data_IF_820962766240
#
_entry.id   IF_820962766240
#
_cell.length_a   1.000
_cell.length_b   1.000
_cell.length_c   1.000
_cell.angle_alpha   90.00
_cell.angle_beta   90.00
_cell.angle_gamma   90.00
#
_symmetry.space_group_name_H-M   'P 1'
#
loop_
_entity.id
_entity.type
_entity.pdbx_description
1 polymer ?
#
# COMPACT_ATOMS: atom_id res chain seq x y z
N UNK A 1 -94.92 16.73 -22.77
CA UNK A 1 -93.66 18.08 -23.07
C UNK A 1 -92.66 17.12 -23.98
N UNK A 2 -92.48 17.10 -25.13
CA UNK A 2 -92.31 18.32 -25.94
C UNK A 2 -90.33 17.49 -25.48
N UNK A 3 -89.82 17.36 -26.57
CA UNK A 3 -88.95 17.64 -27.71
C UNK A 3 -87.43 17.64 -27.51
N UNK A 4 -86.29 17.55 -28.17
CA UNK A 4 -85.75 17.74 -29.87
C UNK A 4 -84.58 17.28 -29.83
N UNK A 5 -84.98 16.20 -30.98
CA UNK A 5 -84.07 16.02 -31.99
C UNK A 5 -82.67 17.07 -32.60
N UNK A 6 -82.09 16.32 -32.76
CA UNK A 6 -81.78 15.66 -34.45
C UNK A 6 -80.19 15.41 -34.75
N UNK A 7 -79.70 13.91 -35.27
CA UNK A 7 -79.52 13.43 -36.52
C UNK A 7 -78.46 14.40 -37.09
N UNK A 8 -77.76 13.45 -37.69
CA UNK A 8 -76.79 12.90 -39.28
C UNK A 8 -76.35 13.58 -40.04
N UNK A 9 -74.90 13.37 -39.76
CA UNK A 9 -74.31 13.07 -41.38
C UNK A 9 -72.96 12.79 -41.78
N UNK A 10 -73.06 11.58 -42.34
CA UNK A 10 -71.73 11.15 -43.01
C UNK A 10 -70.92 11.72 -44.13
N UNK A 11 -69.88 11.84 -44.43
CA UNK A 11 -68.88 11.38 -46.17
C UNK A 11 -67.63 11.38 -45.66
N UNK A 12 -66.83 10.29 -46.02
CA UNK A 12 -66.28 9.75 -47.15
C UNK A 12 -64.88 10.27 -47.87
N UNK A 13 -64.03 9.75 -48.12
CA UNK A 13 -62.65 9.20 -48.48
C UNK A 13 -62.41 9.83 -49.56
N UNK A 14 -60.85 10.42 -49.98
CA UNK A 14 -59.86 10.36 -50.60
C UNK A 14 -59.78 11.48 -52.08
N UNK A 15 -58.87 11.66 -52.71
CA UNK A 15 -57.18 10.82 -53.06
C UNK A 15 -55.93 11.70 -53.03
N UNK A 16 -54.97 11.04 -52.94
CA UNK A 16 -53.40 11.18 -53.50
C UNK A 16 -52.67 12.55 -53.63
N UNK A 17 -51.82 12.60 -53.41
CA UNK A 17 -50.42 13.49 -53.66
C UNK A 17 -49.90 14.46 -54.85
N UNK A 18 -49.23 14.54 -54.54
CA UNK A 18 -47.52 15.24 -53.37
C UNK A 18 -46.66 16.16 -53.87
N UNK A 19 -45.71 16.47 -53.02
CA UNK A 19 -44.81 17.52 -53.26
C UNK A 19 -43.92 17.98 -52.27
N UNK A 20 -42.35 17.60 -52.21
CA UNK A 20 -41.29 18.24 -51.06
C UNK A 20 -41.29 19.24 -50.92
N UNK A 21 -40.71 19.98 -50.16
CA UNK A 21 -39.98 21.19 -49.81
C UNK A 21 -39.24 21.02 -48.42
N UNK A 22 -37.90 20.83 -48.68
CA UNK A 22 -37.01 20.80 -47.39
C UNK A 22 -37.16 22.49 -46.93
N UNK A 23 -37.08 22.06 -45.48
CA UNK A 23 -36.08 23.41 -44.93
C UNK A 23 -35.75 22.98 -43.39
N UNK A 24 -34.78 22.54 -44.01
CA UNK A 24 -32.97 22.62 -42.68
C UNK A 24 -32.65 23.76 -42.11
N UNK A 25 -33.45 23.91 -41.19
CA UNK A 25 -32.69 25.07 -40.12
C UNK A 25 -31.37 24.74 -39.58
N UNK A 26 -30.32 25.35 -40.49
CA UNK A 26 -29.18 25.47 -39.67
C UNK A 26 -29.60 26.44 -38.11
N UNK A 27 -29.66 25.52 -36.89
CA UNK A 27 -29.14 26.38 -35.74
C UNK A 27 -27.77 26.91 -35.68
N UNK A 28 -27.24 27.76 -35.84
CA UNK A 28 -25.69 28.39 -35.87
C UNK A 28 -26.24 28.27 -34.00
N UNK A 29 -25.55 27.75 -33.21
CA UNK A 29 -25.26 27.53 -31.94
C UNK A 29 -23.79 28.31 -31.74
N UNK A 30 -24.17 29.81 -31.81
CA UNK A 30 -22.63 30.53 -30.93
C UNK A 30 -22.07 29.53 -29.85
N UNK A 31 -21.36 28.93 -30.22
CA UNK A 31 -20.57 28.15 -29.26
C UNK A 31 -19.72 29.34 -28.45
N UNK A 32 -20.36 29.82 -26.91
CA UNK A 32 -19.81 30.39 -26.03
C UNK A 32 -18.25 30.25 -25.93
N UNK A 33 -17.10 30.46 -25.95
CA UNK A 33 -15.76 30.34 -25.87
C UNK A 33 -15.38 30.69 -24.63
N UNK A 34 -15.98 29.58 -23.82
CA UNK A 34 -16.20 29.35 -22.03
C UNK A 34 -14.23 28.96 -21.89
N UNK A 35 -13.42 30.39 -21.51
CA UNK A 35 -11.85 29.02 -21.99
C UNK A 35 -11.69 28.18 -20.79
N UNK A 36 -11.27 27.08 -21.35
CA UNK A 36 -10.76 26.20 -20.77
C UNK A 36 -9.55 26.95 -19.82
N UNK A 37 -9.78 27.10 -18.84
CA UNK A 37 -9.46 27.11 -17.17
C UNK A 37 -8.92 25.76 -16.96
N UNK A 38 -7.75 25.19 -17.13
CA UNK A 38 -7.61 23.65 -16.31
C UNK A 38 -8.09 24.00 -15.00
N UNK A 39 -9.34 23.34 -14.62
CA UNK A 39 -9.90 23.27 -13.35
C UNK A 39 -8.55 22.41 -12.48
N UNK A 40 -8.02 22.70 -11.75
CA UNK A 40 -6.81 21.92 -11.13
C UNK A 40 -7.59 20.37 -10.69
N UNK A 41 -6.96 19.39 -10.88
CA UNK A 41 -7.13 17.84 -10.61
C UNK A 41 -7.83 18.19 -9.12
N UNK A 42 -8.72 17.06 -9.09
CA UNK A 42 -9.87 16.61 -7.39
C UNK A 42 -8.70 16.17 -6.89
N UNK A 43 -7.85 16.21 -5.79
CA UNK A 43 -7.26 15.00 -5.01
C UNK A 43 -7.97 14.68 -4.12
N UNK A 44 -8.55 13.09 -4.11
CA UNK A 44 -9.11 12.87 -2.84
C UNK A 44 -8.21 12.17 -1.66
N UNK A 45 -8.57 12.87 -0.09
CA UNK A 45 -7.74 12.72 0.83
C UNK A 45 -8.16 11.13 1.03
N UNK A 46 -7.13 10.11 1.29
CA UNK A 46 -7.69 9.21 1.91
C UNK A 46 -7.26 8.88 3.22
N UNK A 47 -7.64 9.09 4.78
CA UNK A 47 -7.30 8.49 6.23
C UNK A 47 -6.75 6.91 6.26
N UNK A 48 -5.65 7.32 7.16
CA UNK A 48 -5.65 5.70 7.92
C UNK A 48 -6.22 5.04 8.60
N UNK A 49 -6.60 3.69 8.73
CA UNK A 49 -8.11 3.33 9.28
C UNK A 49 -9.05 3.49 8.19
N UNK A 50 -9.69 3.83 7.28
CA UNK A 50 -10.38 4.11 6.44
C UNK A 50 -10.50 3.47 5.13
N UNK A 51 -10.79 2.71 4.90
CA UNK A 51 -11.11 1.97 3.28
C UNK A 51 -10.85 2.77 2.32
N UNK A 52 -11.66 3.73 2.47
CA UNK A 52 -11.93 4.89 1.35
C UNK A 52 -14.02 4.42 0.56
N UNK A 53 -13.53 5.42 -0.39
CA UNK A 53 -14.54 4.77 -1.12
C UNK A 53 -14.14 3.37 -2.20
N UNK A 54 -15.35 2.85 -2.29
CA UNK A 54 -15.19 1.69 -3.69
C UNK A 54 -14.62 0.72 -3.14
N UNK A 55 -14.44 -0.06 -1.93
CA UNK A 55 -13.41 -0.78 -1.61
C UNK A 55 -13.63 -2.57 -2.66
N UNK A 56 -12.19 -2.74 -3.29
CA UNK A 56 -12.27 -4.36 -3.50
C UNK A 56 -12.81 -4.99 -2.32
N UNK A 57 -12.22 -4.79 -1.30
CA UNK A 57 -12.56 -5.83 0.04
C UNK A 57 -12.36 -5.21 1.28
N UNK A 58 -12.74 -5.67 2.54
CA UNK A 58 -12.25 -4.31 3.94
C UNK A 58 -11.58 -5.54 4.42
N UNK A 59 -10.05 -4.92 5.23
CA UNK A 59 -9.38 -5.30 6.34
C UNK A 59 -9.13 -4.54 7.01
N UNK A 60 -9.01 -4.66 8.51
CA UNK A 60 -8.46 -4.25 9.55
C UNK A 60 -7.11 -4.05 9.93
N UNK A 61 -6.77 -3.11 11.14
CA UNK A 61 -5.70 -3.18 11.46
C UNK A 61 -4.20 -3.25 10.36
N UNK A 62 -4.38 -2.96 9.32
CA UNK A 62 -3.75 -3.16 8.27
C UNK A 62 -2.23 -1.32 8.29
N UNK A 63 -3.21 -0.62 9.12
CA UNK A 63 -2.35 0.85 8.88
C UNK A 63 -2.22 0.70 10.21
N UNK A 64 -1.18 1.94 10.35
CA UNK A 64 -0.36 2.33 11.48
C UNK A 64 -0.87 3.81 11.84
N UNK A 65 -1.52 4.20 12.71
CA UNK A 65 -1.99 6.02 13.00
C UNK A 65 -1.09 6.26 13.79
N UNK A 66 0.04 5.79 14.28
CA UNK A 66 1.15 6.82 14.95
C UNK A 66 2.51 6.57 14.50
N UNK A 67 2.57 6.99 13.13
CA UNK A 67 3.97 6.86 12.40
C UNK A 67 4.90 8.28 12.95
N UNK A 68 6.03 7.75 13.33
CA UNK A 68 7.30 8.81 12.78
C UNK A 68 7.37 9.67 11.34
N UNK A 69 7.06 10.50 11.01
CA UNK A 69 7.08 11.03 10.27
C UNK A 69 8.68 11.33 9.31
N UNK A 70 9.01 10.76 8.15
CA UNK A 70 10.29 11.28 7.63
C UNK A 70 10.41 12.71 7.88
N UNK A 71 11.87 13.14 7.97
CA UNK A 71 12.30 14.57 7.92
C UNK A 71 12.30 15.02 6.53
N UNK A 72 12.64 14.15 5.79
CA UNK A 72 12.28 14.24 4.35
C UNK A 72 11.03 14.47 3.34
N UNK A 73 9.98 14.92 3.38
CA UNK A 73 8.60 15.22 2.92
C UNK A 73 8.31 15.66 1.63
N UNK A 74 7.58 15.35 0.86
CA UNK A 74 7.58 16.77 -0.20
C UNK A 74 8.19 15.85 -1.07
N UNK A 75 8.21 16.77 -2.73
CA UNK A 75 8.56 16.70 -4.18
C UNK A 75 8.49 15.24 -4.50
N UNK A 76 9.62 14.32 -5.03
CA UNK A 76 9.94 13.10 -5.51
C UNK A 76 10.69 12.82 -4.82
N UNK A 77 10.49 11.25 -4.37
CA UNK A 77 11.33 10.23 -3.93
C UNK A 77 11.63 8.99 -4.79
N UNK A 78 12.38 8.47 -4.51
CA UNK A 78 13.08 7.24 -5.76
C UNK A 78 12.06 5.85 -4.65
N UNK A 79 11.52 4.71 -5.49
CA UNK A 79 10.83 3.89 -4.81
C UNK A 79 12.14 2.79 -3.79
N UNK A 80 13.42 3.17 -4.19
CA UNK A 80 14.51 2.15 -3.34
C UNK A 80 15.27 3.45 -2.53
N UNK A 81 14.47 4.74 -1.92
CA UNK A 81 15.08 5.25 -1.21
C UNK A 81 14.69 4.81 0.21
N UNK A 82 16.32 4.38 1.17
CA UNK A 82 16.35 3.69 2.54
C UNK A 82 15.31 5.03 3.45
N UNK A 83 14.90 4.14 4.30
CA UNK A 83 13.58 4.44 4.75
C UNK A 83 12.33 5.31 4.25
N UNK A 84 12.37 5.80 3.10
CA UNK A 84 10.70 5.67 2.27
C UNK A 84 9.87 5.33 3.05
N UNK A 85 9.73 3.83 3.25
CA UNK A 85 8.70 3.20 3.76
C UNK A 85 9.19 2.68 5.24
N UNK A 86 8.43 2.71 5.86
CA UNK A 86 8.16 1.82 7.59
C UNK A 86 7.63 0.20 7.04
N UNK A 87 7.67 -0.11 8.02
CA UNK A 87 6.95 -1.76 8.77
C UNK A 87 7.20 -1.92 10.09
N UNK A 88 6.97 -3.00 10.73
CA UNK A 88 7.48 -3.75 11.78
C UNK A 88 7.59 -4.83 11.73
N UNK A 89 9.42 -5.00 12.26
CA UNK A 89 9.93 -5.78 12.00
C UNK A 89 9.38 -7.07 12.54
N UNK A 90 9.81 -8.15 11.64
CA UNK A 90 9.24 -9.77 12.08
C UNK A 90 7.58 -9.54 11.54
N UNK A 91 7.19 -8.74 10.96
CA UNK A 91 5.73 -8.64 10.59
C UNK A 91 5.42 -7.94 9.72
N UNK A 92 3.92 -8.23 8.98
CA UNK A 92 3.38 -7.60 7.88
C UNK A 92 1.88 -7.56 8.32
N UNK A 93 1.53 -5.87 8.01
CA UNK A 93 0.50 -6.02 8.00
C UNK A 93 -0.68 -6.42 6.98
N UNK A 94 -0.13 -6.38 6.22
CA UNK A 94 -0.29 -6.29 4.84
C UNK A 94 -0.11 -8.09 4.45
N UNK A 95 -1.63 -8.95 4.16
CA UNK A 95 -1.93 -10.31 3.89
C UNK A 95 -2.15 -10.31 2.26
N UNK A 96 -0.81 -10.62 1.69
CA UNK A 96 -1.21 -10.94 0.83
C UNK A 96 -2.13 -12.21 -0.32
N UNK A 97 -1.56 -13.63 0.73
CA UNK A 97 -2.72 -14.66 0.43
C UNK A 97 -4.33 -14.24 0.68
N UNK A 98 -4.75 -13.34 1.94
CA UNK A 98 -5.93 -12.74 1.95
C UNK A 98 -6.40 -12.14 0.68
N UNK A 99 -5.37 -11.23 -0.01
CA UNK A 99 -6.10 -10.39 -1.18
C UNK A 99 -5.76 -11.28 -2.18
N UNK A 100 -4.98 -12.54 -2.52
CA UNK A 100 -5.37 -14.04 -3.65
C UNK A 100 -6.68 -14.54 -3.60
N UNK A 101 -7.22 -14.75 -2.28
CA UNK A 101 -8.01 -15.28 -1.84
C UNK A 101 -9.42 -14.99 -2.14
N UNK A 102 -9.50 -13.71 -2.07
CA UNK A 102 -10.98 -12.97 -1.67
C UNK A 102 -11.03 -12.25 -3.32
N UNK A 103 -9.89 -12.19 -4.14
CA UNK A 103 -9.86 -11.82 -5.65
C UNK A 103 -10.58 -13.17 -6.55
N UNK A 104 -9.66 -14.45 -6.23
CA UNK A 104 -10.31 -15.77 -6.22
C UNK A 104 -11.79 -16.03 -6.24
N UNK A 105 -12.24 -15.46 -4.89
CA UNK A 105 -13.94 -15.97 -4.92
C UNK A 105 -14.62 -14.50 -5.38
N UNK A 106 -14.00 -13.35 -5.90
CA UNK A 106 -14.76 -12.55 -6.49
C UNK A 106 -14.20 -12.45 -8.52
N UNK A 107 -15.07 -12.88 -8.98
CA UNK A 107 -14.56 -13.08 -10.48
C UNK A 107 -14.48 -11.79 -11.16
N UNK A 108 -15.88 -11.16 -10.69
CA UNK A 108 -15.48 -9.74 -11.49
C UNK A 108 -14.72 -8.56 -10.90
N UNK A 109 -14.31 -8.81 -9.77
CA UNK A 109 -13.18 -8.02 -9.14
C UNK A 109 -11.95 -8.31 -9.36
N UNK A 110 -12.10 -9.32 -9.31
CA UNK A 110 -10.44 -10.23 -10.16
C UNK A 110 -10.06 -9.68 -11.35
N UNK A 111 -11.25 -9.82 -12.28
CA UNK A 111 -11.30 -9.03 -13.79
C UNK A 111 -11.06 -7.59 -13.81
N UNK A 112 -11.55 -6.37 -13.13
CA UNK A 112 -11.43 -5.38 -12.76
C UNK A 112 -9.99 -5.27 -12.39
N UNK A 113 -9.52 -5.83 -11.39
CA UNK A 113 -8.73 -5.51 -10.84
C UNK A 113 -7.21 -5.96 -11.71
N UNK A 114 -7.12 -7.40 -12.22
CA UNK A 114 -6.42 -7.59 -13.12
C UNK A 114 -6.31 -6.30 -14.53
N UNK A 115 -7.33 -6.00 -15.05
CA UNK A 115 -7.17 -5.13 -15.90
C UNK A 115 -6.50 -3.89 -15.58
N UNK A 116 -6.89 -3.06 -14.42
CA UNK A 116 -5.95 -2.29 -13.62
C UNK A 116 -4.64 -2.22 -13.58
N UNK A 117 -3.99 -3.84 -13.45
CA UNK A 117 -2.66 -3.41 -13.37
C UNK A 117 -1.65 -4.43 -14.73
N UNK A 118 -2.80 -4.08 -15.52
CA UNK A 118 -2.42 -4.73 -17.05
C UNK A 118 -1.51 -6.04 -17.13
N UNK A 119 -2.74 -7.08 -16.19
CA UNK A 119 -2.20 -8.82 -15.83
C UNK A 119 -3.39 -9.95 -16.45
N UNK A 120 -2.98 -10.36 -17.08
CA UNK A 120 -4.01 -11.79 -17.03
C UNK A 120 -4.77 -12.13 -15.58
N UNK A 121 -6.26 -12.56 -15.35
CA UNK A 121 -6.88 -12.91 -13.84
C UNK A 121 -5.95 -13.75 -13.76
N UNK A 122 -5.55 -15.05 -14.44
CA UNK A 122 -4.65 -15.87 -13.63
C UNK A 122 -3.19 -15.33 -13.20
N UNK A 123 -2.83 -14.32 -13.52
CA UNK A 123 -1.82 -14.07 -12.97
C UNK A 123 -1.67 -12.93 -11.75
N UNK A 124 -2.81 -13.08 -11.37
CA UNK A 124 -3.03 -12.31 -10.10
C UNK A 124 -2.08 -12.96 -8.74
N UNK A 125 -2.23 -13.92 -8.51
CA UNK A 125 -1.38 -14.66 -7.46
C UNK A 125 0.15 -14.73 -7.42
N UNK A 126 0.38 -14.68 -8.61
CA UNK A 126 1.76 -14.62 -9.03
C UNK A 126 2.12 -13.34 -9.04
N UNK A 127 1.22 -12.45 -9.22
CA UNK A 127 2.11 -11.03 -9.42
C UNK A 127 1.96 -10.29 -7.69
N UNK A 128 0.73 -10.37 -7.28
CA UNK A 128 0.66 -9.94 -5.77
C UNK A 128 1.35 -10.95 -4.87
N UNK A 129 2.04 -12.09 -4.75
CA UNK A 129 3.10 -12.70 -3.96
C UNK A 129 4.18 -12.07 -4.38
N UNK A 130 4.71 -11.08 -5.27
CA UNK A 130 5.56 -10.31 -5.96
C UNK A 130 6.35 -9.01 -4.85
N UNK A 131 5.32 -8.47 -4.46
CA UNK A 131 4.86 -7.12 -3.87
C UNK A 131 5.40 -7.88 -2.45
N UNK A 132 6.08 -6.44 -1.90
CA UNK A 132 6.34 -6.19 -0.72
C UNK A 132 5.38 -5.77 0.18
N UNK A 133 4.83 -5.75 1.45
CA UNK A 133 4.54 -5.42 2.45
C UNK A 133 5.04 -4.09 3.39
N UNK A 134 4.52 -2.81 3.00
CA UNK A 134 5.32 -1.94 4.17
C UNK A 134 4.09 -0.58 4.63
N UNK A 135 4.65 -0.21 5.08
CA UNK A 135 4.10 1.44 5.63
C UNK A 135 4.57 2.64 5.09
N UNK A 136 3.66 3.28 4.65
CA UNK A 136 3.85 4.87 4.50
C UNK A 136 4.83 5.33 5.33
N UNK A 137 5.71 6.55 5.04
CA UNK A 137 5.90 7.20 6.23
C UNK A 137 5.91 9.07 5.71
N UNK A 138 5.35 8.75 4.49
CA UNK A 138 5.26 10.18 3.92
C UNK A 138 3.50 10.30 3.20
N UNK A 139 2.81 11.43 3.10
CA UNK A 139 2.01 11.58 2.64
C UNK A 139 2.17 11.22 0.78
N UNK A 140 1.15 10.76 0.39
CA UNK A 140 2.04 9.81 -0.92
C UNK A 140 0.82 9.96 -2.41
N UNK A 141 1.14 10.50 -3.13
CA UNK A 141 0.36 10.79 -4.13
C UNK A 141 0.42 9.47 -5.06
N UNK A 142 -1.13 8.89 -5.31
CA UNK A 142 -1.33 8.01 -6.28
C UNK A 142 -2.58 7.86 -7.01
N UNK A 143 -2.41 7.40 -8.25
CA UNK A 143 -4.17 6.82 -8.62
C UNK A 143 -4.97 5.88 -7.70
N UNK A 144 -5.83 6.08 -7.06
CA UNK A 144 -6.62 5.08 -6.76
C UNK A 144 -7.59 4.33 -7.28
N UNK A 145 -7.74 3.06 -7.82
CA UNK A 145 -8.41 2.38 -8.70
C UNK A 145 -9.79 2.18 -7.54
N UNK A 146 -10.67 2.51 -7.05
CA UNK A 146 -12.01 1.68 -6.38
C UNK A 146 -12.33 0.88 -7.83
N UNK A 147 -14.06 -0.18 -6.70
CA UNK A 147 -14.96 -0.95 -7.99
C UNK A 147 -15.92 -0.46 -7.85
N UNK A 148 -17.06 0.14 -8.79
CA UNK A 148 -18.31 0.44 -8.76
C UNK A 148 -18.81 0.16 -9.80
N UNK A 149 -19.84 -0.41 -10.31
CA UNK A 149 -20.59 -0.72 -11.41
C UNK A 149 -20.16 -1.84 -12.16
N UNK A 150 -19.53 -2.87 -11.46
CA UNK A 150 -18.64 -3.91 -12.62
C UNK A 150 -17.33 -3.70 -13.02
N UNK A 151 -17.03 -2.41 -12.52
CA UNK A 151 -15.54 -1.69 -13.41
C UNK A 151 -14.89 -1.12 -12.14
N UNK A 152 -13.15 -1.06 -12.78
CA UNK A 152 -12.42 -0.63 -11.59
C UNK A 152 -13.02 1.26 -12.24
N UNK A 153 -12.56 2.44 -11.22
CA UNK A 153 -13.13 3.59 -11.15
C UNK A 153 -11.49 3.66 -10.51
N UNK A 154 -11.34 5.30 -10.97
CA UNK A 154 -9.76 6.13 -11.05
C UNK A 154 -10.03 7.29 -10.83
N UNK A 155 -8.78 7.61 -9.84
CA UNK A 155 -8.95 9.03 -9.27
C UNK A 155 -7.64 8.92 -8.67
N UNK A 156 -7.22 10.27 -8.66
CA UNK A 156 -5.84 10.77 -7.92
C UNK A 156 -6.23 11.02 -6.16
N UNK A 157 -5.41 10.84 -5.41
CA UNK A 157 -5.70 10.36 -3.85
C UNK A 157 -4.23 10.70 -3.57
N UNK A 158 -4.18 11.21 -2.29
CA UNK A 158 -3.06 11.08 -1.01
C UNK A 158 -3.47 9.96 -0.09
N UNK A 159 -2.55 9.46 -0.11
CA UNK A 159 -2.45 8.48 0.99
C UNK A 159 -1.87 8.78 1.92
N UNK A 160 -2.62 8.95 3.17
CA UNK A 160 -1.96 9.91 4.48
C UNK A 160 -0.87 8.62 5.17
N UNK A 161 0.26 9.44 5.80
CA UNK A 161 1.72 8.74 6.22
C UNK A 161 0.87 7.39 7.27
N UNK A 162 1.18 6.14 7.12
CA UNK A 162 0.86 5.21 8.18
C UNK A 162 0.08 4.09 7.17
N UNK A 163 -0.61 4.42 6.05
CA UNK A 163 -0.76 3.24 5.55
C UNK A 163 -0.22 2.34 5.07
N UNK A 164 -0.64 1.62 5.07
CA UNK A 164 -0.03 0.13 5.16
C UNK A 164 -0.38 -0.12 3.12
N UNK A 165 0.50 -0.20 2.59
CA UNK A 165 0.38 -1.10 1.18
C UNK A 165 1.65 -1.58 0.93
N UNK A 166 1.04 -2.39 -0.21
CA UNK A 166 2.05 -3.81 -1.24
C UNK A 166 2.75 -2.74 -2.21
N UNK A 167 3.90 -2.96 -2.12
CA UNK A 167 4.87 -1.83 -3.08
C UNK A 167 5.94 -2.91 -4.34
N UNK A 168 5.70 -2.93 -5.18
CA UNK A 168 6.10 -3.70 -6.76
C UNK A 168 7.83 -3.31 -5.90
N UNK A 169 8.51 -4.81 -7.11
CA UNK A 169 10.06 -4.45 -7.04
C UNK A 169 10.79 -3.48 -7.72
N UNK A 170 10.14 -2.46 -8.17
CA UNK A 170 10.65 -0.72 -8.40
C UNK A 170 10.59 0.32 -6.86
N UNK A 171 9.92 -0.59 -6.24
CA UNK A 171 9.48 0.43 -5.00
C UNK A 171 8.39 1.52 -5.41
N UNK A 172 7.15 1.12 -5.80
CA UNK A 172 5.94 1.82 -6.53
C UNK A 172 4.85 1.30 -5.99
N UNK A 173 3.92 2.04 -5.05
CA UNK A 173 2.80 1.28 -3.78
C UNK A 173 1.87 0.46 -5.98
N UNK A 174 1.28 -0.40 -5.09
CA UNK A 174 0.56 -1.55 -5.69
C UNK A 174 -0.56 -1.52 -5.54
N UNK A 175 -0.90 -2.00 -3.92
CA UNK A 175 -2.44 -2.29 -3.55
C UNK A 175 -2.48 -1.09 -2.46
N UNK A 176 -3.46 -0.61 -1.64
CA UNK A 176 -3.86 0.00 -0.51
C UNK A 176 -4.43 -1.25 0.61
N UNK A 177 -4.01 -1.54 1.20
CA UNK A 177 -3.79 -2.92 1.88
C UNK A 177 -5.24 -2.73 2.74
N UNK A 178 -6.19 -1.92 3.25
CA UNK A 178 -7.58 -1.86 4.12
C UNK A 178 -8.52 -2.05 3.21
N UNK A 179 -8.45 -1.69 1.75
CA UNK A 179 -9.44 -1.67 0.53
C UNK A 179 -9.35 -2.70 -0.16
N UNK A 180 -7.96 -3.31 0.00
CA UNK A 180 -7.39 -4.16 -1.71
C UNK A 180 -7.44 -3.39 -2.88
N UNK A 181 -7.62 -2.15 -3.21
CA UNK A 181 -7.72 -1.35 -4.28
C UNK A 181 -6.24 -1.18 -4.91
N UNK A 182 -6.30 -1.97 -6.21
CA UNK A 182 -5.42 -1.76 -6.83
C UNK A 182 -4.89 -0.14 -7.04
N UNK A 183 -3.43 0.24 -6.95
CA UNK A 183 -2.85 1.22 -6.82
C UNK A 183 -1.61 1.42 -8.54
N UNK A 184 -2.27 2.79 -8.90
CA UNK A 184 -1.09 2.99 -10.13
C UNK A 184 -0.50 4.42 -9.85
N UNK A 185 0.39 5.04 -10.71
CA UNK A 185 1.31 5.88 -10.59
C UNK A 185 0.36 7.09 -10.51
N UNK A 186 0.55 8.22 -9.56
CA UNK A 186 0.14 9.60 -10.35
C UNK A 186 0.38 10.04 -11.90
N UNK A 187 -0.49 10.66 -12.57
CA UNK A 187 -0.06 11.44 -13.94
C UNK A 187 0.54 12.32 -13.74
N UNK A 188 1.87 12.55 -14.27
CA UNK A 188 2.26 13.91 -14.05
C UNK A 188 2.47 15.08 -14.52
N UNK A 189 1.03 15.17 -14.84
CA UNK A 189 0.20 16.69 -14.71
C UNK A 189 0.00 17.06 -13.57
N UNK A 190 -0.25 16.55 -12.53
CA UNK A 190 -0.96 16.48 -11.34
C UNK A 190 -0.28 17.51 -10.61
N UNK A 191 -0.92 18.77 -10.26
CA UNK A 191 0.12 19.68 -9.28
C UNK A 191 -0.48 19.53 -7.80
N UNK A 192 0.09 19.18 -7.15
CA UNK A 192 -0.09 19.03 -5.54
C UNK A 192 -0.58 20.31 -4.69
N UNK A 193 0.45 21.58 -5.43
CA UNK A 193 0.26 23.10 -4.89
C UNK A 193 -0.96 23.47 -5.70
N UNK A 194 -1.39 23.13 -6.59
CA UNK A 194 -2.82 24.19 -7.30
C UNK A 194 -4.16 22.96 -7.28
N UNK A 195 -4.16 21.89 -6.82
CA UNK A 195 -5.47 21.22 -6.41
C UNK A 195 -6.14 21.32 -5.59
N UNK A 196 -7.32 21.37 -5.83
CA UNK A 196 -8.77 20.47 -4.75
C UNK A 196 -8.22 19.66 -4.04
N UNK A 197 -8.65 19.50 -2.69
CA UNK A 197 -8.86 18.59 -1.89
C UNK A 197 -9.73 18.03 -1.41
N UNK A 198 -10.63 17.04 -1.71
CA UNK A 198 -11.79 16.43 -0.85
C UNK A 198 -11.21 15.51 0.07
N UNK A 199 -12.50 14.91 0.68
CA UNK A 199 -12.20 14.06 1.70
C UNK A 199 -11.75 14.72 2.89
N UNK A 200 -12.02 13.62 4.39
CA UNK A 200 -11.43 14.16 5.44
C UNK A 200 -9.78 14.22 5.01
N UNK A 201 -9.48 15.69 6.27
CA UNK A 201 -8.22 15.60 6.25
C UNK A 201 -7.66 15.43 7.39
N UNK A 202 -6.24 15.60 7.79
CA UNK A 202 -5.48 14.65 9.10
C UNK A 202 -4.69 15.82 9.96
N UNK A 203 -4.49 16.21 10.92
CA UNK A 203 -3.45 16.98 11.31
C UNK A 203 -2.14 16.64 11.02
N UNK A 204 -1.46 17.77 10.40
CA UNK A 204 -0.30 17.80 9.64
C UNK A 204 -0.28 17.61 8.50
N UNK A 205 -1.24 17.42 7.72
CA UNK A 205 -1.84 17.64 6.42
C UNK A 205 -0.62 19.34 5.62
N UNK A 206 -0.02 18.53 4.66
CA UNK A 206 0.59 19.73 3.81
C UNK A 206 0.58 19.43 2.34
N UNK A 207 0.22 20.20 1.56
CA UNK A 207 0.46 20.02 -0.33
C UNK A 207 1.34 19.49 -0.43
N UNK A 208 2.34 21.03 0.18
CA UNK A 208 3.81 20.76 -0.36
C UNK A 208 4.62 19.58 0.51
N UNK A 209 4.29 18.85 1.24
CA UNK A 209 4.34 17.42 2.24
C UNK A 209 4.04 16.40 1.52
N UNK A 210 3.06 16.43 0.38
CA UNK A 210 2.62 15.41 -0.81
C UNK A 210 4.39 14.78 -1.38
N UNK A 211 4.33 14.06 -1.53
CA UNK A 211 5.01 12.96 -1.78
C UNK A 211 5.37 12.16 -2.79
N UNK A 212 5.48 12.24 -4.24
CA UNK A 212 5.61 11.33 -5.74
C UNK A 212 6.28 10.47 -5.42
N UNK A 213 6.53 8.97 -5.33
CA UNK A 213 7.05 8.14 -5.65
C UNK A 213 7.28 7.78 -7.21
N UNK A 214 8.67 7.79 -7.48
CA UNK A 214 9.32 7.13 -9.04
C UNK A 214 9.53 6.02 -8.69
N UNK A 215 9.52 5.12 -9.76
CA UNK A 215 10.40 4.03 -10.00
C UNK A 215 11.76 3.63 -9.81
N UNK A 216 12.54 2.80 -8.97
CA UNK A 216 13.73 2.64 -9.11
C UNK A 216 13.99 2.55 -10.84
N UNK A 217 15.36 3.35 -10.95
CA UNK A 217 16.54 2.99 -12.32
C UNK A 217 15.89 1.60 -12.49
N UNK A 218 15.62 1.26 -13.59
CA UNK A 218 15.40 -0.08 -14.20
C UNK A 218 16.96 -0.53 -14.55
N UNK A 219 18.24 0.14 -15.02
CA UNK A 219 19.36 -0.65 -15.29
C UNK A 219 19.69 -1.22 -13.53
N UNK A 220 19.32 -0.87 -12.70
CA UNK A 220 19.75 -1.65 -11.27
C UNK A 220 19.12 -2.93 -10.86
N UNK A 221 18.44 -3.17 -11.78
CA UNK A 221 17.34 -4.40 -11.66
C UNK A 221 16.10 -3.92 -10.12
N UNK A 222 15.12 -4.74 -10.37
CA UNK A 222 14.67 -4.96 -9.19
C UNK A 222 15.17 -4.70 -8.11
N UNK A 223 14.55 -4.12 -6.91
CA UNK A 223 14.87 -4.00 -5.65
C UNK A 223 14.88 -5.41 -4.84
N UNK A 224 16.10 -6.18 -4.34
CA UNK A 224 16.20 -7.08 -3.76
C UNK A 224 15.91 -6.91 -2.18
N UNK A 225 16.48 -6.36 -1.64
CA UNK A 225 15.55 -5.47 -0.09
C UNK A 225 15.27 -4.48 -0.08
N UNK A 226 14.58 -4.28 0.76
CA UNK A 226 13.95 -2.74 1.06
C UNK A 226 14.88 -2.46 2.81
N UNK A 227 14.94 -1.04 2.69
CA UNK A 227 15.67 -0.69 3.78
C UNK A 227 14.42 0.25 4.32
N UNK A 228 13.89 -0.49 5.75
CA UNK A 228 12.60 0.07 6.36
C UNK A 228 12.80 0.71 7.51
N UNK A 229 12.17 1.17 8.40
CA UNK A 229 12.33 2.17 9.78
C UNK A 229 11.28 1.52 10.53
N UNK A 230 10.98 1.47 11.61
CA UNK A 230 9.84 1.03 12.65
C UNK A 230 8.85 2.60 12.52
N UNK A 231 8.03 2.06 13.19
CA UNK A 231 6.90 2.73 12.97
C UNK A 231 7.61 4.47 14.45
N UNK A 232 7.78 3.83 15.38
CA UNK A 232 8.59 5.25 16.25
C UNK A 232 9.93 5.46 15.40
N UNK A 233 10.67 5.66 14.36
CA UNK A 233 11.33 5.91 13.68
C UNK A 233 13.02 6.26 14.77
N UNK A 234 12.69 4.59 15.50
CA UNK A 234 13.97 4.11 16.29
C UNK A 234 15.35 3.58 16.00
N UNK A 235 14.89 2.99 15.00
CA UNK A 235 15.82 1.43 14.08
C UNK A 235 15.15 1.39 12.33
N UNK A 236 16.48 1.24 12.08
CA UNK A 236 15.86 0.84 10.38
C UNK A 236 16.31 -0.65 10.50
N UNK A 237 15.53 -1.24 9.53
CA UNK A 237 16.07 -3.10 9.31
C UNK A 237 15.80 -2.64 7.92
N UNK A 238 16.19 -4.27 7.40
CA UNK A 238 16.19 -4.97 6.12
C UNK A 238 15.08 -6.10 5.58
N UNK A 239 14.18 -5.73 5.13
CA UNK A 239 12.96 -6.58 4.51
C UNK A 239 13.82 -7.13 2.97
N UNK A 240 13.66 -8.59 2.91
CA UNK A 240 13.64 -9.13 1.90
C UNK A 240 12.45 -8.82 0.70
N UNK A 241 12.85 -8.30 -0.95
CA UNK A 241 11.32 -8.06 -1.28
C UNK A 241 10.38 -9.54 -1.63
N UNK A 242 9.62 -9.32 -1.79
CA UNK A 242 8.25 -10.27 -1.30
C UNK A 242 8.33 -11.30 -0.18
N UNK A 243 8.65 -10.74 0.73
CA UNK A 243 8.50 -10.94 2.23
C UNK A 243 7.39 -10.66 3.13
N UNK A 244 6.80 -11.03 4.14
CA UNK A 244 5.74 -10.59 4.98
C UNK A 244 6.57 -10.08 6.67
N UNK A 245 7.86 -10.57 6.73
CA UNK A 245 8.20 -10.21 7.60
C UNK A 245 9.20 -11.23 8.17
N UNK A 246 9.23 -12.73 7.59
CA UNK A 246 10.06 -13.68 8.69
C UNK A 246 11.59 -13.63 8.14
N UNK A 247 11.87 -13.10 6.78
CA UNK A 247 13.41 -13.46 6.32
C UNK A 247 13.59 -11.81 7.30
N UNK A 248 12.92 -11.09 7.65
CA UNK A 248 13.74 -9.46 7.84
C UNK A 248 14.95 -9.45 8.57
N UNK A 249 16.24 -8.69 8.69
CA UNK A 249 17.25 -8.56 9.05
C UNK A 249 17.29 -8.36 10.10
N UNK A 250 18.74 -8.21 11.33
CA UNK A 250 18.34 -7.74 12.73
C UNK A 250 18.12 -5.99 12.46
N UNK A 251 17.69 -5.76 13.66
CA UNK A 251 17.67 -4.05 13.76
C UNK A 251 19.20 -3.40 13.10
N UNK A 252 19.01 -2.44 12.33
CA UNK A 252 19.99 -1.83 12.28
C UNK A 252 19.93 -0.12 12.67
N UNK A 253 21.36 0.87 12.23
CA UNK A 253 20.98 2.27 12.56
C UNK A 253 19.44 2.80 11.58
N UNK A 254 19.27 3.90 12.02
CA UNK A 254 18.49 4.60 11.12
C UNK A 254 19.61 4.94 10.06
N UNK A 255 18.60 5.09 8.43
CA UNK A 255 19.14 4.99 7.42
C UNK A 255 19.51 6.96 7.33
N UNK A 256 21.01 7.21 6.76
CA UNK A 256 21.43 8.31 7.15
C UNK A 256 20.53 9.97 6.36
N UNK A 257 19.28 9.10 5.14
CA UNK A 257 18.09 9.77 5.03
C UNK A 257 17.16 10.19 5.82
N UNK A 258 17.08 10.31 6.89
CA UNK A 258 16.46 10.06 8.42
C UNK A 258 17.25 11.28 9.59
N UNK A 259 18.53 11.67 8.93
CA UNK A 259 19.19 12.89 9.42
C UNK A 259 18.91 14.30 8.48
N UNK A 260 18.10 15.06 9.15
CA UNK A 260 17.46 16.27 8.64
C UNK A 260 18.39 17.28 8.11
N UNK A 261 19.99 16.53 7.71
CA UNK A 261 21.07 17.96 7.64
C UNK A 261 20.30 17.69 6.14
N UNK A 262 20.87 18.76 5.48
CA UNK A 262 21.83 18.79 3.92
C UNK A 262 22.36 17.97 3.46
N UNK A 263 22.22 17.13 2.84
CA UNK A 263 23.68 16.16 2.02
C UNK A 263 24.66 17.24 1.69
N UNK A 264 25.65 17.21 2.58
CA UNK A 264 26.97 18.53 2.09
C UNK A 264 27.47 17.64 1.96
N UNK A 265 27.32 17.82 0.08
CA UNK A 265 28.46 17.64 -0.95
C UNK A 265 29.83 18.11 -0.53
N UNK A 266 30.47 17.91 0.48
CA UNK A 266 31.95 18.39 0.75
C UNK A 266 32.48 17.41 0.96
N UNK A 267 34.06 17.60 -0.37
CA UNK A 267 34.58 16.29 -0.63
C UNK A 267 35.45 16.31 0.88
N UNK A 268 35.68 15.70 1.86
CA UNK A 268 36.24 15.07 3.31
C UNK A 268 37.89 15.11 2.38
N UNK A 269 39.05 16.03 2.72
CA UNK A 269 40.07 15.80 2.28
C UNK A 269 40.64 14.78 3.01
N UNK A 270 41.12 13.85 1.97
CA UNK A 270 42.17 13.00 2.71
C UNK A 270 43.33 13.68 3.64
N UNK A 271 43.44 13.57 4.89
CA UNK A 271 44.77 13.94 5.44
C UNK A 271 45.72 13.04 5.52
N UNK A 272 46.61 12.46 5.24
CA UNK A 272 47.86 11.78 4.83
C UNK A 272 48.19 11.92 6.34
N UNK A 273 49.10 10.85 6.90
CA UNK A 273 50.02 10.50 8.12
C UNK A 273 51.18 11.38 7.92
N UNK A 274 51.68 12.18 9.07
CA UNK A 274 52.93 12.86 9.05
C UNK A 274 53.62 12.77 10.61
N UNK A 275 54.65 12.17 11.02
CA UNK A 275 54.95 12.22 12.01
C UNK A 275 55.14 12.97 12.80
N UNK A 276 55.54 12.98 14.63
CA UNK A 276 55.96 13.88 15.33
C UNK A 276 57.54 14.13 15.47
N UNK A 277 58.07 15.57 15.95
CA UNK A 277 58.61 14.95 17.39
C UNK A 277 58.71 16.26 18.16
N UNK A 278 59.12 15.78 19.41
CA UNK A 278 59.63 16.87 20.50
C UNK A 278 58.91 17.77 21.09
N UNK A 279 58.76 17.96 22.51
CA UNK A 279 60.03 18.13 23.61
C UNK A 279 59.54 17.56 24.85
N UNK A 280 60.70 17.62 25.58
CA UNK A 280 60.75 16.54 26.90
C UNK A 280 60.89 17.10 28.40
N UNK A 281 59.81 16.89 29.90
CA UNK A 281 60.79 16.98 31.06
C UNK A 281 60.52 17.99 31.92
N UNK A 282 60.41 17.92 33.41
CA UNK A 282 60.12 16.58 33.74
C UNK A 282 59.81 17.18 35.64
N UNK A 283 58.86 16.11 36.44
CA UNK A 283 58.86 16.86 37.46
C UNK A 283 58.40 15.84 38.42
N UNK A 284 59.10 15.18 39.42
CA UNK A 284 59.11 13.45 40.34
C UNK A 284 58.63 13.68 41.51
N UNK A 285 57.63 12.73 41.78
CA UNK A 285 57.65 12.45 43.42
C UNK A 285 56.34 11.47 43.94
N UNK A 286 56.81 10.52 44.38
CA UNK A 286 56.09 9.18 44.79
C UNK A 286 56.17 9.38 46.31
N UNK A 287 56.15 8.23 47.37
CA UNK A 287 54.32 7.69 47.16
C UNK A 287 54.29 7.29 48.79
N UNK A 288 53.43 6.76 49.24
CA UNK A 288 52.64 6.57 50.70
C UNK A 288 51.90 5.72 50.58
N UNK A 289 51.43 4.36 50.57
CA UNK A 289 51.30 3.03 51.87
C UNK A 289 49.91 3.14 52.17
N UNK A 290 49.38 1.78 51.80
CA UNK A 290 47.96 0.70 52.18
C UNK A 290 48.21 0.47 53.95
N UNK A 291 47.71 -0.36 54.62
CA UNK A 291 46.97 -1.49 54.15
C UNK A 291 45.45 -1.90 54.34
N UNK A 292 45.53 -2.94 54.26
CA UNK A 292 44.21 -4.39 54.27
C UNK A 292 43.37 -4.03 55.49
N UNK A 293 42.21 -4.76 54.79
CA UNK A 293 40.77 -5.19 55.45
C UNK A 293 40.49 -5.93 54.64
N UNK A 294 40.54 -7.39 55.29
CA UNK A 294 40.22 -8.68 55.04
C UNK A 294 39.19 -9.29 55.71
N UNK A 295 38.06 -10.21 54.95
CA UNK A 295 36.96 -10.20 55.48
C UNK A 295 35.93 -10.87 54.54
N UNK A 296 35.94 -12.43 54.15
CA UNK A 296 34.98 -13.60 53.82
C UNK A 296 35.19 -14.48 55.00
N UNK A 297 34.03 -15.22 55.73
CA UNK A 297 32.96 -16.33 54.78
C UNK A 297 31.87 -16.07 55.72
N UNK A 298 31.03 -17.38 54.93
CA UNK A 298 30.38 -18.08 55.37
C UNK A 298 28.45 -18.13 55.11
N UNK A 299 28.68 -18.87 53.96
CA UNK A 299 26.96 -19.43 54.00
C UNK A 299 26.71 -20.60 54.99
N UNK A 300 25.38 -20.54 55.99
CA UNK A 300 24.44 -21.75 55.10
C UNK A 300 22.75 -21.56 54.68
N UNK A 301 21.94 -22.23 54.13
CA UNK A 301 20.58 -22.30 54.31
C UNK A 301 20.44 -23.84 55.25
N UNK A 302 19.06 -24.40 55.28
CA UNK A 302 17.64 -23.89 54.75
C UNK A 302 16.36 -24.05 55.97
N UNK A 303 15.66 -23.32 55.76
CA UNK A 303 14.15 -23.87 56.71
C UNK A 303 12.76 -23.71 55.76
N UNK A 304 12.00 -24.34 55.10
CA UNK A 304 11.18 -25.23 54.75
C UNK A 304 10.11 -24.25 55.95
N UNK A 305 8.85 -24.29 55.41
CA UNK A 305 7.17 -24.23 56.08
C UNK A 305 6.15 -24.13 55.10
N UNK A 306 5.47 -25.26 55.66
CA UNK A 306 4.12 -25.55 54.35
C UNK A 306 2.90 -24.87 54.82
N UNK A 307 1.69 -25.10 54.29
CA UNK A 307 0.10 -25.47 54.10
C UNK A 307 -0.28 -23.78 54.41
N UNK A 308 -1.46 -24.02 54.01
CA UNK A 308 -2.58 -25.27 53.57
C UNK A 308 -3.87 -24.56 52.72
N UNK A 309 -4.64 -25.87 52.30
CA UNK A 309 -5.80 -25.18 51.71
C UNK A 309 -7.08 -25.46 52.22
N UNK A 310 -7.79 -25.40 51.42
CA UNK A 310 -9.02 -26.38 51.88
C UNK A 310 -9.99 -25.78 50.59
N UNK A 311 -10.72 -27.34 50.39
CA UNK A 311 -11.44 -27.52 49.05
C UNK A 311 -13.07 -27.37 49.19
N UNK A 312 -13.51 -27.36 48.11
CA UNK A 312 -14.97 -27.43 47.25
C UNK A 312 -16.08 -27.61 48.03
N UNK A 313 -17.46 -27.43 47.70
CA UNK A 313 -18.33 -27.98 47.00
C UNK A 313 -18.94 -26.98 45.30
N UNK A 314 -19.77 -27.81 44.86
CA UNK A 314 -20.41 -28.75 44.44
C UNK A 314 -21.10 -28.51 42.80
N UNK A 315 -22.04 -29.25 42.64
CA UNK A 315 -22.68 -29.24 41.52
C UNK A 315 -22.60 -29.50 39.91
N UNK A 316 -22.74 -30.70 39.13
CA UNK A 316 -23.46 -31.02 38.50
C UNK A 316 -24.40 -30.14 37.50
N UNK A 317 -24.82 -30.90 36.68
CA UNK A 317 -24.36 -32.15 35.57
C UNK A 317 -25.32 -31.92 34.21
N UNK A 318 -25.27 -32.01 32.88
CA UNK A 318 -25.87 -33.12 32.11
C UNK A 318 -25.54 -32.66 30.25
N UNK A 319 -24.69 -33.59 29.69
CA UNK A 319 -24.92 -33.95 28.47
C UNK A 319 -26.47 -34.96 28.36
N UNK A 320 -26.82 -35.23 27.30
CA UNK A 320 -26.61 -35.84 26.35
C UNK A 320 -26.40 -36.26 24.75
N UNK A 321 -25.73 -36.52 24.59
CA UNK A 321 -25.82 -38.14 23.76
C UNK A 321 -25.80 -38.26 22.43
N UNK A 322 -24.57 -38.53 21.47
CA UNK A 322 -24.40 -39.97 20.97
C UNK A 322 -25.68 -40.28 19.63
N UNK A 323 -24.74 -40.48 18.36
CA UNK A 323 -24.93 -41.68 17.35
C UNK A 323 -24.48 -41.01 16.14
N UNK A 324 -23.51 -42.18 15.60
CA UNK A 324 -22.71 -43.19 15.50
C UNK A 324 -23.03 -44.04 13.86
N UNK A 325 -21.58 -43.90 13.35
CA UNK A 325 -21.31 -44.82 12.54
C UNK A 325 -21.37 -44.40 11.03
N UNK A 326 -20.44 -44.60 10.01
CA UNK A 326 -19.24 -45.40 9.99
C UNK A 326 -19.14 -46.06 8.97
N UNK A 327 -17.46 -45.97 8.79
CA UNK A 327 -17.24 -46.99 7.49
C UNK A 327 -16.79 -46.11 5.84
N UNK A 328 -15.58 -46.18 5.65
CA UNK A 328 -15.14 -45.98 4.14
C UNK A 328 -15.00 -47.78 4.20
N UNK A 329 -13.82 -47.93 3.25
CA UNK A 329 -12.89 -47.27 2.10
C UNK A 329 -13.27 -48.43 0.57
N UNK A 330 -12.97 -47.35 -0.19
CA UNK A 330 -12.25 -48.52 -1.62
C UNK A 330 -11.18 -47.18 -2.24
N UNK A 331 -9.71 -48.22 -2.35
CA UNK A 331 -9.05 -48.04 -3.04
C UNK A 331 -9.28 -48.18 -4.61
N UNK A 332 -8.85 -47.10 -5.60
CA UNK A 332 -7.79 -47.98 -6.58
C UNK A 332 -7.08 -46.93 -7.91
N UNK A 333 -6.05 -46.38 -7.95
CA UNK A 333 -5.03 -46.98 -8.93
C UNK A 333 -5.17 -46.08 -10.15
N UNK A 334 -4.12 -45.19 -10.70
CA UNK A 334 -3.60 -45.14 -11.84
C UNK A 334 -3.88 -44.03 -12.67
N UNK A 335 -2.84 -43.14 -13.73
CA UNK A 335 -1.27 -43.48 -13.81
C UNK A 335 -1.24 -42.04 -14.51
N UNK A 336 -0.03 -42.25 -14.67
CA UNK A 336 1.23 -41.15 -15.23
C UNK A 336 0.51 -40.39 -16.47
N UNK A 337 0.79 -39.14 -16.84
CA UNK A 337 0.88 -38.24 -18.03
C UNK A 337 1.95 -36.75 -18.23
N UNK A 338 2.76 -37.08 -18.29
CA UNK A 338 4.08 -35.79 -18.54
C UNK A 338 3.11 -35.29 -20.40
N UNK A 339 2.85 -34.07 -20.47
CA UNK A 339 4.20 -33.77 -21.38
C UNK A 339 4.74 -32.44 -20.87
N UNK A 340 5.76 -32.01 -21.57
CA UNK A 340 6.67 -30.99 -21.54
C UNK A 340 6.56 -29.96 -22.36
N UNK A 341 6.50 -28.58 -22.71
CA UNK A 341 6.89 -27.80 -23.56
C UNK A 341 5.75 -26.72 -23.79
N UNK A 342 5.80 -25.65 -22.88
CA UNK A 342 5.09 -24.38 -23.31
C UNK A 342 6.08 -23.16 -23.03
N UNK A 343 5.99 -21.87 -23.98
CA UNK A 343 7.13 -20.85 -24.31
C UNK A 343 7.17 -20.01 -22.95
N UNK A 344 8.38 -19.21 -23.14
CA UNK A 344 8.22 -17.96 -21.81
C UNK A 344 7.20 -17.39 -21.89
N UNK A 345 7.10 -17.14 -20.51
CA UNK A 345 6.16 -15.95 -20.34
C UNK A 345 6.64 -14.78 -20.27
N UNK A 346 5.42 -13.93 -20.29
CA UNK A 346 5.80 -12.35 -20.23
C UNK A 346 6.51 -11.65 -18.61
N UNK A 347 7.80 -10.87 -19.13
CA UNK A 347 8.41 -10.45 -18.51
C UNK A 347 7.66 -9.41 -16.68
N UNK A 348 8.48 -9.31 -15.91
CA UNK A 348 7.81 -7.96 -15.04
C UNK A 348 8.50 -7.25 -15.82
N UNK A 349 7.69 -6.36 -16.39
CA UNK A 349 7.46 -5.25 -17.80
C UNK A 349 7.61 -3.99 -16.54
N UNK A 350 8.68 -3.14 -17.38
CA UNK A 350 9.31 -2.47 -16.52
C UNK A 350 7.70 -1.07 -16.76
N UNK A 351 7.51 0.36 -16.49
CA UNK A 351 6.82 0.99 -16.44
C UNK A 351 6.04 1.54 -18.01
N UNK A 352 4.54 0.81 -17.78
CA UNK A 352 3.91 1.25 -19.06
C UNK A 352 4.34 3.00 -19.00
N UNK A 353 5.33 3.41 -20.47
CA UNK A 353 5.45 4.82 -20.74
C UNK A 353 3.85 4.91 -21.20
N UNK A 354 3.44 5.85 -20.70
CA UNK A 354 2.55 6.77 -21.45
C UNK A 354 1.65 6.78 -22.99
N UNK A 355 1.86 6.29 -23.66
CA UNK A 355 1.27 6.50 -25.35
C UNK A 355 1.18 8.50 -25.40
N UNK A 356 2.58 8.45 -25.82
CA UNK A 356 1.54 10.35 -26.57
C UNK A 356 0.36 9.86 -27.07
N UNK A 357 -0.59 10.59 -27.14
CA UNK A 357 -1.68 11.10 -28.06
C UNK A 357 -1.41 11.97 -28.54
N UNK A 358 -0.53 11.71 -30.19
CA UNK A 358 -0.07 12.46 -31.47
C UNK A 358 -1.62 13.01 -31.51
N UNK A 359 -1.99 13.68 -31.00
CA UNK A 359 -3.26 14.25 -32.04
C UNK A 359 -2.39 15.29 -33.59
N UNK A 360 -3.26 14.33 -34.56
CA UNK A 360 -3.18 15.20 -35.68
C UNK A 360 -1.72 15.45 -36.56
#
# INVERSE_FOLDING_TARGET
>A
MIEINSLIARRRRGPAGPVAASAAALALVAGSLAGCGDAGAAITRLTVGTPGPDPYTTASGTDETDVKERPRAGGTATGDSPGLYGGTRQSATCDQGKLVAFLQAEPAKAKAWADVQGIPVSDIPRYVSRLTPVVLRTDTLVTNHGYRDGKATAGPAVLQAGMGVLVNGYGVPAVKCNCGNPLTRPEKRISTDDASYTGRSWPGFDDRKVTRIQPRDTKKGTITTFVLVDPGGTMGFERPRATEGEADGPPIRLPATETGGPASDSPSPSGTGTESPGIVSPGTGTPGTDPAGTGSPGTPQPGTGDGDAPASPGMTSQDPGTGGGGEAPNERTGGTGEPGGGPGGPVSLPPSEEAARTTS
#
